data_IF_872435983719
#
_entry.id   IF_872435983719
#
_cell.length_a   1.000
_cell.length_b   1.000
_cell.length_c   1.000
_cell.angle_alpha   90.00
_cell.angle_beta   90.00
_cell.angle_gamma   90.00
#
_symmetry.space_group_name_H-M   'P 1'
#
loop_
_entity.id
_entity.type
_entity.pdbx_description
1 polymer ?
#
# COMPACT_ATOMS: atom_id res chain seq x y z
N UNK A 1 1.17 -9.35 -13.21
CA UNK A 1 0.20 -8.33 -12.38
C UNK A 1 0.50 -8.59 -11.11
N UNK A 2 0.80 -8.95 -10.11
CA UNK A 2 0.73 -9.15 -8.78
C UNK A 2 2.70 -9.01 -8.82
N UNK A 3 3.32 -9.80 -9.65
CA UNK A 3 4.57 -9.80 -9.88
C UNK A 3 5.56 -8.27 -10.32
N UNK A 4 4.45 -7.70 -10.69
CA UNK A 4 4.84 -5.90 -10.89
C UNK A 4 4.54 -5.38 -9.84
N UNK A 5 3.82 -5.73 -9.02
CA UNK A 5 3.51 -4.63 -7.83
C UNK A 5 4.71 -4.21 -6.94
N UNK A 6 4.92 -5.70 -6.49
CA UNK A 6 6.06 -5.47 -5.49
C UNK A 6 7.67 -4.68 -5.80
N UNK A 7 7.84 -4.93 -6.70
CA UNK A 7 9.46 -4.07 -7.32
C UNK A 7 8.94 -3.03 -7.46
N UNK A 8 7.97 -2.79 -8.00
CA UNK A 8 7.53 -1.40 -8.31
C UNK A 8 7.38 -0.31 -7.16
N UNK A 9 5.99 -1.60 -6.05
CA UNK A 9 6.29 -0.23 -4.64
C UNK A 9 7.40 -0.59 -4.26
N UNK A 10 8.16 -0.79 -4.32
CA UNK A 10 9.47 -1.54 -3.04
C UNK A 10 10.25 -0.09 -3.86
N UNK A 11 10.45 -0.41 -5.42
CA UNK A 11 11.61 1.19 -5.63
C UNK A 11 10.88 2.60 -4.70
N UNK A 12 10.01 3.05 -5.14
CA UNK A 12 9.11 3.55 -4.77
C UNK A 12 9.18 4.08 -3.28
N UNK A 13 9.51 3.01 -2.25
CA UNK A 13 8.95 3.17 -0.78
C UNK A 13 10.75 3.20 -0.26
N UNK A 14 11.66 2.69 -1.31
CA UNK A 14 12.92 2.42 -0.85
C UNK A 14 13.79 3.78 -1.53
N UNK A 15 13.10 4.59 -2.55
CA UNK A 15 13.23 6.14 -3.08
C UNK A 15 13.02 7.08 -1.51
N UNK A 16 12.29 6.85 -0.54
CA UNK A 16 12.00 7.77 0.46
C UNK A 16 13.29 7.58 1.63
N UNK A 17 14.03 8.12 2.21
CA UNK A 17 15.33 8.65 2.43
C UNK A 17 14.60 8.11 3.92
N UNK A 18 13.53 8.90 4.25
CA UNK A 18 12.94 8.07 5.90
C UNK A 18 12.39 6.72 6.41
N UNK A 19 12.42 6.02 4.78
CA UNK A 19 12.07 4.54 5.13
C UNK A 19 12.40 3.56 4.97
N UNK A 20 12.86 2.53 6.26
CA UNK A 20 13.66 1.23 6.92
C UNK A 20 13.15 0.14 7.13
N UNK A 21 13.45 -0.73 6.83
CA UNK A 21 12.76 -2.40 7.70
C UNK A 21 12.06 -2.33 6.10
N UNK A 22 11.78 -2.27 5.01
CA UNK A 22 11.16 -2.11 4.03
C UNK A 22 10.81 -3.90 3.81
N UNK A 23 9.56 -4.26 4.07
CA UNK A 23 8.86 -5.42 3.89
C UNK A 23 7.52 -5.50 3.04
N UNK A 24 7.87 -5.86 1.96
CA UNK A 24 6.64 -6.15 1.13
C UNK A 24 5.83 -7.43 1.03
N UNK A 25 4.66 -7.93 0.87
CA UNK A 25 4.49 -9.52 0.51
C UNK A 25 3.01 -9.16 -0.34
N UNK A 26 2.87 -10.22 -1.02
CA UNK A 26 1.30 -9.93 -1.73
C UNK A 26 1.05 -11.79 -1.60
N UNK A 27 0.18 -12.06 -0.95
CA UNK A 27 -0.39 -13.17 -0.66
C UNK A 27 -1.65 -13.93 -0.42
N UNK A 28 -2.18 -14.70 -0.88
CA UNK A 28 -3.95 -14.86 -0.63
C UNK A 28 -4.64 -13.69 -1.15
N UNK A 29 -4.47 -13.07 -2.25
CA UNK A 29 -5.33 -11.76 -2.60
C UNK A 29 -5.37 -10.69 -1.81
N UNK A 30 -4.12 -10.32 -0.76
CA UNK A 30 -3.57 -9.59 0.24
C UNK A 30 -2.29 -8.88 -0.37
N UNK A 31 -2.06 -7.75 -0.58
CA UNK A 31 -0.84 -6.93 -0.41
C UNK A 31 -0.38 -6.44 1.22
N UNK A 32 0.37 -6.80 1.77
CA UNK A 32 0.55 -6.42 3.00
C UNK A 32 2.18 -5.69 2.59
N UNK A 33 2.45 -4.72 3.78
CA UNK A 33 3.39 -4.34 3.82
C UNK A 33 3.91 -3.26 5.07
N UNK A 34 4.69 -3.61 5.31
CA UNK A 34 5.50 -2.95 6.58
C UNK A 34 6.71 -2.56 6.49
N UNK A 35 7.00 -1.55 6.75
CA UNK A 35 8.25 -0.34 7.24
C UNK A 35 8.39 0.22 8.31
N UNK A 36 10.00 0.70 8.94
CA UNK A 36 9.90 2.07 9.61
C UNK A 36 9.48 3.21 9.04
N UNK A 37 9.12 4.45 9.53
CA UNK A 37 9.16 5.50 9.23
C UNK A 37 9.66 6.55 9.77
N UNK A 38 10.49 7.31 9.85
CA UNK A 38 11.34 7.79 10.84
C UNK A 38 11.24 7.35 12.60
N UNK A 39 11.72 6.17 12.46
CA UNK A 39 11.61 5.32 14.09
C UNK A 39 10.17 4.76 14.27
N UNK A 40 9.35 4.93 13.55
CA UNK A 40 7.88 4.74 13.75
C UNK A 40 7.29 3.05 12.91
N UNK A 41 6.89 2.11 13.80
CA UNK A 41 6.58 1.31 12.71
C UNK A 41 5.41 1.70 12.13
N UNK A 42 5.24 1.31 10.91
CA UNK A 42 4.08 1.62 9.74
C UNK A 42 3.62 -0.05 9.60
N UNK A 43 2.77 -0.13 9.39
CA UNK A 43 2.04 -1.61 8.13
C UNK A 43 0.68 -1.13 7.34
N UNK A 44 0.26 -1.65 6.34
CA UNK A 44 -0.62 -1.58 5.02
C UNK A 44 -1.37 -2.73 4.99
N UNK A 45 -2.39 -3.17 4.25
CA UNK A 45 -2.94 -3.83 4.15
C UNK A 45 -3.86 -3.44 2.96
N UNK A 46 -3.45 -3.95 1.66
CA UNK A 46 -4.76 -3.95 0.75
C UNK A 46 -5.28 -5.15 0.39
N UNK A 47 -6.42 -5.31 0.75
CA UNK A 47 -7.82 -6.79 0.53
C UNK A 47 -8.04 -6.79 -1.22
N UNK A 48 -7.94 -7.89 -1.72
CA UNK A 48 -8.49 -8.34 -3.02
C UNK A 48 -10.12 -9.67 -2.73
N UNK A 49 -10.83 -9.67 -1.95
CA UNK A 49 -11.07 -10.41 -1.05
C UNK A 49 -12.39 -11.38 -2.92
N UNK A 50 -12.33 -11.16 -3.10
CA UNK A 50 -13.39 -11.16 -5.03
C UNK A 50 -12.33 -10.72 -6.23
N UNK A 51 -10.88 -10.61 -5.79
CA UNK A 51 -9.82 -10.29 -6.59
C UNK A 51 -10.08 -8.97 -7.18
N UNK A 52 -9.33 -8.64 -8.42
CA UNK A 52 -9.53 -7.29 -8.69
C UNK A 52 -10.88 -6.88 -9.60
N UNK A 53 -12.07 -7.87 -9.73
CA UNK A 53 -13.41 -7.41 -9.78
C UNK A 53 -14.49 -6.90 -8.46
N UNK A 54 -13.99 -7.44 -7.52
CA UNK A 54 -14.41 -7.37 -6.68
C UNK A 54 -14.63 -5.86 -5.64
N UNK A 55 -15.30 -6.14 -4.48
CA UNK A 55 -15.07 -5.40 -3.07
C UNK A 55 -13.33 -5.26 -2.99
N UNK A 56 -13.02 -4.00 -2.27
CA UNK A 56 -11.45 -3.68 -2.25
C UNK A 56 -11.52 -2.92 -1.02
N UNK A 57 -10.34 -3.35 -0.36
CA UNK A 57 -9.84 -2.73 1.00
C UNK A 57 -8.70 -2.19 1.42
N UNK A 58 -8.57 -1.57 2.17
CA UNK A 58 -7.26 -0.59 1.92
C UNK A 58 -7.44 -0.46 3.77
N UNK A 59 -6.32 -1.13 4.69
CA UNK A 59 -5.91 -0.86 6.13
C UNK A 59 -4.32 -0.01 6.03
N UNK A 60 -4.53 0.63 7.00
CA UNK A 60 -3.27 1.23 7.20
C UNK A 60 -3.17 0.97 8.81
N UNK A 61 -1.94 0.69 9.61
CA UNK A 61 -1.72 0.95 10.91
C UNK A 61 -0.38 1.86 10.91
N UNK A 62 -0.13 2.46 12.31
CA UNK A 62 0.81 3.29 13.11
C UNK A 62 0.73 2.54 14.10
N UNK A 63 2.20 2.41 14.95
CA UNK A 63 2.66 1.90 15.67
C UNK A 63 2.70 0.35 16.78
N UNK A 64 2.48 -0.69 15.30
CA UNK A 64 1.98 -2.03 15.54
C UNK A 64 0.96 -2.36 16.19
N UNK A 65 -0.17 -1.15 16.07
CA UNK A 65 -1.58 -1.83 16.82
C UNK A 65 -1.98 -2.69 15.48
N UNK A 66 -2.73 -3.02 16.01
CA UNK A 66 -3.74 -4.19 14.36
C UNK A 66 -4.61 -3.38 13.23
N UNK A 67 -4.53 -3.98 12.28
CA UNK A 67 -5.70 -2.84 11.39
C UNK A 67 -6.61 -2.15 12.32
N UNK A 68 -6.78 -0.81 12.26
CA UNK A 68 -7.87 -0.46 12.45
C UNK A 68 -8.92 -0.48 11.75
N UNK A 69 -8.67 0.42 10.28
CA UNK A 69 -10.07 0.53 9.66
C UNK A 69 -9.68 0.30 8.09
N UNK A 70 -11.01 -0.19 7.67
CA UNK A 70 -10.61 -1.15 6.42
C UNK A 70 -11.34 0.34 5.61
N UNK A 71 -10.62 0.48 4.42
CA UNK A 71 -11.16 1.70 3.64
C UNK A 71 -11.82 1.24 2.69
N UNK A 72 -12.74 1.96 1.52
CA UNK A 72 -12.80 1.52 0.18
C UNK A 72 -11.39 2.20 -0.22
N UNK A 73 -10.82 1.10 -1.23
CA UNK A 73 -9.85 1.42 -2.50
C UNK A 73 -10.04 1.07 -3.72
N UNK A 74 -9.99 1.49 -4.72
CA UNK A 74 -10.24 1.52 -6.08
C UNK A 74 -11.33 1.46 -6.77
N UNK A 75 -12.36 2.17 -5.93
CA UNK A 75 -13.87 1.76 -6.17
C UNK A 75 -14.60 2.46 -7.42
N UNK A 76 -13.13 3.43 -8.39
CA UNK A 76 -13.57 3.56 -9.69
C UNK A 76 -13.10 3.01 -11.02
N UNK A 77 -11.63 1.98 -10.86
CA UNK A 77 -10.79 1.82 -11.86
C UNK A 77 -11.92 0.38 -12.53
N UNK A 78 -12.97 0.71 -13.80
CA UNK A 78 -13.11 -0.50 -14.33
C UNK A 78 -11.72 -2.03 -14.59
N UNK A 79 -11.12 -1.87 -14.69
CA UNK A 79 -9.63 -2.35 -15.15
C UNK A 79 -8.28 -1.94 -13.97
N UNK A 80 -8.34 -3.04 -13.43
CA UNK A 80 -7.46 -2.89 -12.59
C UNK A 80 -6.19 -3.59 -13.04
N UNK A 81 -4.46 -2.73 -12.91
CA UNK A 81 -3.32 -3.00 -13.61
C UNK A 81 -2.77 -2.81 -11.88
N UNK A 82 -0.85 -3.75 -12.19
CA UNK A 82 -0.17 -3.26 -10.94
C UNK A 82 -0.48 -1.85 -10.78
N UNK A 83 0.14 -1.11 -11.67
CA UNK A 83 0.06 0.53 -11.81
C UNK A 83 -0.45 0.71 -11.10
N UNK A 84 -2.19 0.55 -10.91
CA UNK A 84 -2.94 1.32 -10.39
C UNK A 84 -3.01 1.10 -9.12
N UNK A 85 -2.91 -0.70 -8.64
CA UNK A 85 -2.78 -0.66 -7.15
C UNK A 85 -1.58 -0.13 -6.76
N UNK A 86 -0.32 -0.46 -7.16
CA UNK A 86 1.10 0.94 -6.88
C UNK A 86 0.32 2.37 -5.93
N UNK A 87 -0.14 3.07 -7.44
CA UNK A 87 -0.64 4.13 -7.31
C UNK A 87 -1.24 4.57 -6.55
N UNK A 88 -2.37 3.92 -6.17
CA UNK A 88 -3.53 3.88 -4.97
C UNK A 88 -2.83 4.05 -3.52
N UNK A 89 -1.86 2.65 -3.45
CA UNK A 89 -1.47 2.42 -2.14
C UNK A 89 -0.04 4.16 -2.11
N UNK A 90 0.28 3.93 -2.72
CA UNK A 90 1.73 5.18 -2.75
C UNK A 90 0.08 6.85 -2.11
N UNK A 91 -0.54 7.28 -2.83
CA UNK A 91 -1.56 7.74 -2.78
C UNK A 91 -2.38 8.22 -1.60
N UNK A 92 -2.51 6.88 -0.88
CA UNK A 92 -3.28 6.55 0.28
C UNK A 92 -2.13 6.89 1.48
N UNK A 93 -0.87 6.42 1.18
CA UNK A 93 0.30 6.69 1.96
C UNK A 93 0.82 7.94 2.38
N UNK A 94 0.63 8.94 0.89
CA UNK A 94 0.59 10.26 0.72
C UNK A 94 -0.37 11.23 1.59
N UNK A 95 -1.77 10.94 1.45
CA UNK A 95 -2.58 11.42 2.17
C UNK A 95 -3.02 11.39 3.89
N UNK A 96 -1.96 10.42 4.37
CA UNK A 96 -1.56 9.65 5.65
C UNK A 96 -0.31 11.14 6.24
N UNK A 97 0.21 11.63 5.12
CA UNK A 97 1.62 11.87 5.90
C UNK A 97 2.68 11.34 5.91
N UNK A 98 2.31 10.14 5.72
CA UNK A 98 3.83 9.35 5.71
C UNK A 98 5.09 9.15 4.51
N UNK A 99 4.16 9.55 3.03
CA UNK A 99 5.26 10.15 1.68
C UNK A 99 5.11 11.49 1.41
N UNK A 100 5.88 11.79 0.74
CA UNK A 100 5.54 13.33 0.36
C UNK A 100 4.69 13.19 -1.14
N UNK A 101 3.63 13.92 -0.67
CA UNK A 101 2.68 13.84 -1.77
C UNK A 101 3.06 14.85 -2.97
N UNK A 102 3.54 14.01 -4.24
CA UNK A 102 4.13 14.19 -5.12
C UNK A 102 3.98 15.67 -5.58
N UNK A 103 5.22 16.05 -5.92
CA UNK A 103 5.30 17.53 -6.39
C UNK A 103 5.11 17.42 -8.03
N UNK A 104 4.44 18.22 -8.63
CA UNK A 104 4.27 17.89 -9.88
C UNK A 104 5.33 17.65 -10.65
#
# INVERSE_FOLDING_TARGET
MEEDVIPSLKAILESQNDILELELSFNDNKLEGSFLKKGNPYSFWAFFPDGLTGPKGFSLSSYGSGASTVEPFLVDEKKITAKHIVFWVEKRLAAQGIIPVWKE
#
